data_IF_221583227505
#
_entry.id   IF_221583227505
#
_cell.length_a   1.000
_cell.length_b   1.000
_cell.length_c   1.000
_cell.angle_alpha   90.00
_cell.angle_beta   90.00
_cell.angle_gamma   90.00
#
_symmetry.space_group_name_H-M   'P 1'
#
loop_
_entity.id
_entity.type
_entity.pdbx_description
1 polymer ?
#
# COMPACT_ATOMS: atom_id res chain seq x y z
N UNK A 1 18.30 -39.09 -34.63
CA UNK A 1 18.34 -38.99 -33.28
C UNK A 1 17.56 -37.55 -33.02
N UNK A 2 16.04 -37.50 -32.72
CA UNK A 2 15.90 -36.05 -32.95
C UNK A 2 16.23 -35.47 -30.97
N UNK A 3 16.94 -34.45 -31.05
CA UNK A 3 17.74 -33.92 -30.22
C UNK A 3 16.36 -32.84 -28.93
N UNK A 4 15.82 -34.35 -28.26
CA UNK A 4 14.63 -34.03 -27.30
C UNK A 4 15.19 -32.91 -26.11
N UNK A 5 16.36 -32.28 -26.40
CA UNK A 5 16.81 -31.33 -24.94
C UNK A 5 16.64 -29.96 -25.12
N UNK A 6 16.53 -29.60 -26.93
CA UNK A 6 16.86 -28.31 -27.45
C UNK A 6 15.15 -28.00 -27.46
N UNK A 7 14.65 -29.01 -27.52
CA UNK A 7 13.14 -28.53 -27.88
C UNK A 7 12.48 -28.25 -26.41
N UNK A 8 12.99 -28.97 -25.41
CA UNK A 8 12.65 -28.61 -23.68
C UNK A 8 12.54 -27.14 -23.50
N UNK A 9 14.03 -26.89 -23.89
CA UNK A 9 14.30 -25.67 -23.78
C UNK A 9 13.89 -24.66 -24.45
N UNK A 10 13.60 -24.53 -25.87
CA UNK A 10 12.67 -23.88 -26.10
C UNK A 10 11.25 -23.87 -25.43
N UNK A 11 10.97 -24.27 -25.45
CA UNK A 11 9.24 -24.92 -24.65
C UNK A 11 9.29 -24.03 -23.34
N UNK A 12 10.41 -24.21 -22.30
CA UNK A 12 10.62 -23.16 -21.13
C UNK A 12 11.10 -21.78 -21.80
N UNK A 13 11.50 -21.38 -22.60
CA UNK A 13 11.82 -20.33 -23.21
C UNK A 13 10.59 -19.14 -23.27
N UNK A 14 9.57 -19.83 -24.60
CA UNK A 14 8.32 -19.64 -24.78
C UNK A 14 8.03 -19.41 -23.55
N UNK A 15 7.74 -20.20 -21.76
CA UNK A 15 6.70 -20.16 -21.28
C UNK A 15 7.26 -19.20 -20.53
N UNK A 16 8.67 -18.96 -20.33
CA UNK A 16 9.09 -17.88 -19.46
C UNK A 16 8.68 -16.47 -20.26
N UNK A 17 8.77 -16.33 -21.37
CA UNK A 17 8.15 -14.98 -22.26
C UNK A 17 6.91 -14.80 -22.11
N UNK A 18 5.62 -16.25 -22.52
CA UNK A 18 4.53 -15.96 -21.62
C UNK A 18 4.42 -14.90 -20.16
N UNK A 19 4.76 -16.05 -19.09
CA UNK A 19 4.80 -15.38 -18.00
C UNK A 19 5.30 -14.06 -17.97
N UNK A 20 6.08 -13.38 -18.70
CA UNK A 20 6.48 -12.12 -18.25
C UNK A 20 5.55 -11.26 -19.03
N UNK A 21 5.16 -11.65 -20.31
CA UNK A 21 4.33 -10.48 -20.76
C UNK A 21 2.78 -10.65 -19.95
N UNK A 22 2.55 -11.63 -19.02
CA UNK A 22 1.63 -11.84 -18.05
C UNK A 22 1.59 -11.14 -17.13
N UNK A 23 3.02 -11.07 -16.36
CA UNK A 23 3.21 -10.36 -15.15
C UNK A 23 3.33 -8.62 -15.61
N UNK A 24 3.72 -8.33 -16.92
CA UNK A 24 3.47 -6.71 -17.42
C UNK A 24 2.17 -6.59 -18.08
N UNK A 25 1.43 -6.98 -18.14
CA UNK A 25 -0.19 -6.91 -18.28
C UNK A 25 -0.72 -6.37 -16.95
N UNK A 26 -0.63 -7.71 -16.18
CA UNK A 26 -0.85 -7.47 -14.81
C UNK A 26 -1.08 -6.04 -14.34
N UNK A 27 0.72 -5.87 -14.32
CA UNK A 27 0.89 -4.63 -13.30
C UNK A 27 0.26 -3.28 -14.18
N UNK A 28 0.18 -3.42 -16.05
CA UNK A 28 -0.05 -2.37 -16.60
C UNK A 28 -1.49 -2.08 -16.10
N UNK A 29 -2.79 -3.38 -16.28
CA UNK A 29 -3.86 -3.28 -15.36
C UNK A 29 -4.26 -2.54 -14.53
N UNK A 30 -3.21 -3.15 -13.09
CA UNK A 30 -3.14 -2.75 -11.59
C UNK A 30 -2.88 -1.07 -11.86
N UNK A 31 -1.75 -0.81 -12.29
CA UNK A 31 -1.72 0.69 -12.22
C UNK A 31 -3.16 1.61 -13.51
N UNK A 32 -3.42 0.98 -14.34
CA UNK A 32 -4.48 1.84 -14.94
C UNK A 32 -5.75 2.09 -13.61
N UNK A 33 -5.64 1.24 -13.02
CA UNK A 33 -7.09 0.90 -11.94
C UNK A 33 -6.66 1.67 -11.01
N UNK A 34 -5.22 1.79 -10.96
CA UNK A 34 -5.04 2.68 -9.56
C UNK A 34 -5.15 4.33 -9.99
N UNK A 35 -5.05 4.40 -11.04
CA UNK A 35 -4.54 5.80 -11.71
C UNK A 35 -6.44 6.24 -11.84
N UNK A 36 -7.29 5.23 -12.56
CA UNK A 36 -8.86 5.46 -12.12
C UNK A 36 -9.15 5.81 -10.91
N UNK A 37 -8.91 4.97 -9.64
CA UNK A 37 -9.14 5.28 -8.33
C UNK A 37 -8.55 6.06 -7.68
N UNK A 38 -7.74 6.63 -8.18
CA UNK A 38 -7.27 8.44 -7.51
C UNK A 38 -8.16 9.15 -7.85
N UNK A 39 -8.29 9.10 -9.71
CA UNK A 39 -9.19 10.15 -9.94
C UNK A 39 -10.22 10.09 -9.39
N UNK A 40 -11.30 9.48 -9.30
CA UNK A 40 -12.68 8.50 -8.86
C UNK A 40 -12.60 9.53 -7.00
N UNK A 41 -11.61 9.22 -6.33
CA UNK A 41 -11.59 9.68 -5.01
C UNK A 41 -11.00 11.50 -5.02
N UNK A 42 -10.21 11.83 -5.87
CA UNK A 42 -10.14 13.53 -5.15
C UNK A 42 -8.56 13.06 -5.05
N UNK A 43 -7.69 12.19 -5.48
CA UNK A 43 -6.69 11.64 -3.90
C UNK A 43 -5.56 12.85 -4.50
N UNK A 44 -5.48 13.16 -5.89
CA UNK A 44 -4.25 13.49 -6.26
C UNK A 44 -4.62 15.61 -5.92
N UNK A 45 -5.86 16.06 -5.59
CA UNK A 45 -6.66 17.37 -5.22
C UNK A 45 -5.68 18.01 -4.15
N UNK A 46 -5.53 18.72 -3.84
CA UNK A 46 -4.64 19.48 -3.00
C UNK A 46 -5.39 19.46 -1.77
N UNK A 47 -6.87 19.53 -1.67
CA UNK A 47 -7.50 19.30 -0.27
C UNK A 47 -7.55 17.60 0.35
N UNK A 48 -6.58 17.12 -0.60
CA UNK A 48 -6.61 15.63 -0.01
C UNK A 48 -5.96 15.62 1.12
N UNK A 49 -4.50 16.54 1.12
CA UNK A 49 -4.08 16.68 2.31
C UNK A 49 -4.67 17.17 3.59
N UNK A 50 -5.66 18.08 3.39
CA UNK A 50 -6.35 17.86 4.25
C UNK A 50 -7.72 17.18 4.32
N UNK A 51 -7.71 16.24 3.78
CA UNK A 51 -8.84 15.25 4.06
C UNK A 51 -8.95 15.03 5.81
N UNK A 52 -9.87 15.31 6.37
CA UNK A 52 -10.36 14.55 7.50
C UNK A 52 -11.53 13.30 7.68
N UNK A 53 -10.90 12.45 8.08
CA UNK A 53 -11.71 11.42 8.43
C UNK A 53 -12.61 11.34 8.98
N UNK A 54 -14.09 10.72 9.01
CA UNK A 54 -15.16 10.95 9.78
C UNK A 54 -14.72 10.36 11.76
N UNK A 55 -15.13 11.33 12.55
CA UNK A 55 -14.70 10.91 13.75
C UNK A 55 -15.24 9.43 14.36
N UNK A 56 -15.97 9.03 13.52
CA UNK A 56 -16.27 7.20 13.75
C UNK A 56 -14.95 6.86 13.30
N UNK A 57 -14.34 6.43 12.17
CA UNK A 57 -13.18 6.11 11.82
C UNK A 57 -11.87 5.98 12.27
N UNK A 58 -11.70 7.57 13.19
CA UNK A 58 -10.78 7.79 13.67
C UNK A 58 -10.95 7.10 15.54
N UNK A 59 -12.18 7.26 16.11
CA UNK A 59 -12.34 6.32 17.38
C UNK A 59 -12.49 4.92 17.15
N UNK A 60 -13.02 4.19 16.39
CA UNK A 60 -13.25 2.37 16.11
C UNK A 60 -11.93 1.97 14.77
N UNK A 61 -11.46 2.76 14.19
CA UNK A 61 -10.12 2.21 13.52
C UNK A 61 -8.96 2.38 13.80
N UNK A 62 -8.37 2.26 15.48
CA UNK A 62 -7.40 2.74 15.51
C UNK A 62 -6.23 2.49 14.80
N UNK A 63 -5.37 3.81 14.36
CA UNK A 63 -3.94 3.58 13.64
C UNK A 63 -3.29 4.50 13.84
N UNK A 64 -1.73 4.31 13.73
CA UNK A 64 -0.88 5.67 14.13
C UNK A 64 0.57 5.14 13.52
N UNK A 65 1.21 6.15 13.21
CA UNK A 65 2.79 6.10 13.01
C UNK A 65 3.46 6.46 13.91
N UNK A 66 4.57 5.68 14.16
CA UNK A 66 5.21 6.05 15.61
C UNK A 66 6.47 5.49 15.32
N UNK A 67 7.44 6.52 15.61
CA UNK A 67 8.64 6.27 15.84
C UNK A 67 9.23 5.60 14.51
N UNK A 68 10.41 4.87 14.51
CA UNK A 68 11.52 4.47 13.07
C UNK A 68 11.92 3.15 13.67
N UNK A 69 12.07 1.83 13.05
CA UNK A 69 12.63 0.65 13.01
C UNK A 69 14.10 1.27 13.41
N UNK A 70 15.29 0.15 13.74
CA UNK A 70 16.91 0.04 13.89
C UNK A 70 17.07 0.52 11.82
N UNK A 71 16.26 0.30 10.92
CA UNK A 71 16.45 0.34 9.76
C UNK A 71 15.97 1.98 9.55
N UNK A 72 15.65 2.79 9.81
CA UNK A 72 15.08 4.23 9.46
C UNK A 72 13.72 4.60 8.86
N UNK A 73 13.56 3.27 8.86
CA UNK A 73 11.75 2.92 8.24
C UNK A 73 10.93 3.08 9.32
N UNK A 74 9.65 4.20 9.15
CA UNK A 74 8.64 4.22 9.68
C UNK A 74 7.81 3.23 10.28
N UNK A 75 7.59 3.43 11.52
CA UNK A 75 6.63 1.81 11.90
C UNK A 75 5.10 2.19 12.04
N UNK A 76 4.21 1.89 11.35
CA UNK A 76 2.53 1.79 11.79
C UNK A 76 2.40 0.82 12.65
N UNK A 77 1.57 1.24 13.69
CA UNK A 77 0.97 0.24 14.60
C UNK A 77 -0.88 0.55 14.04
N UNK A 78 -1.00 -0.94 13.74
CA UNK A 78 -2.68 -1.23 13.52
C UNK A 78 -3.10 -2.29 14.78
N UNK A 79 -3.85 -2.23 15.53
CA UNK A 79 -4.40 -3.01 16.68
C UNK A 79 -5.57 -3.73 16.18
N UNK A 80 -5.58 -4.66 15.26
CA UNK A 80 -6.73 -5.21 14.95
C UNK A 80 -8.06 -5.49 15.33
N UNK A 81 -6.80 -6.25 16.45
CA UNK A 81 -8.28 -7.09 17.55
C UNK A 81 -9.20 -5.88 18.34
N UNK A 82 -8.45 -4.76 18.47
CA UNK A 82 -9.41 -3.37 18.93
C UNK A 82 -10.32 -2.65 18.07
N UNK A 83 -10.33 -3.52 16.25
CA UNK A 83 -11.39 -2.85 15.80
C UNK A 83 -12.65 -3.14 15.56
N UNK A 84 -13.44 -2.11 16.02
CA UNK A 84 -14.82 -2.64 15.97
C UNK A 84 -15.41 -2.63 14.50
N UNK A 85 -14.77 -3.63 13.34
CA UNK A 85 -15.32 -3.65 11.57
C UNK A 85 -17.04 -3.39 12.16
N UNK A 86 -17.54 -4.11 12.80
CA UNK A 86 -19.17 -4.19 12.62
C UNK A 86 -19.90 -3.03 12.62
N UNK A 87 -19.39 -1.98 13.81
CA UNK A 87 -19.61 -0.37 14.21
C UNK A 87 -19.18 0.18 12.97
N UNK A 88 -18.41 0.33 12.37
CA UNK A 88 -17.58 1.08 11.64
C UNK A 88 -18.87 0.82 9.86
N UNK A 89 -19.00 -0.30 9.83
CA UNK A 89 -19.74 -0.99 8.41
C UNK A 89 -21.10 -0.79 8.68
N UNK A 90 -21.68 -0.68 9.87
CA UNK A 90 -23.27 -0.32 10.26
C UNK A 90 -23.60 1.09 9.80
N UNK A 91 -21.96 2.17 10.63
CA UNK A 91 -22.57 3.74 10.80
C UNK A 91 -21.86 4.19 9.62
N UNK A 92 -20.67 3.83 8.54
CA UNK A 92 -19.89 4.57 7.71
C UNK A 92 -20.50 3.90 6.51
N UNK A 93 -20.39 5.29 5.17
CA UNK A 93 -20.90 4.21 3.67
C UNK A 93 -19.64 3.97 3.63
N UNK A 94 -19.28 2.63 2.96
CA UNK A 94 -18.35 2.09 2.07
C UNK A 94 -17.43 2.98 1.21
N UNK A 95 -18.00 3.72 1.06
CA UNK A 95 -17.33 4.75 -0.22
C UNK A 95 -16.13 5.75 0.42
N UNK A 96 -16.80 5.98 1.93
CA UNK A 96 -15.92 6.97 2.79
C UNK A 96 -15.01 5.78 3.43
N UNK A 97 -15.38 4.98 4.37
CA UNK A 97 -14.24 3.74 4.67
C UNK A 97 -13.10 3.62 3.82
N UNK A 98 -13.58 3.46 2.31
CA UNK A 98 -12.51 3.13 1.51
C UNK A 98 -11.69 4.83 0.83
N UNK A 99 -12.51 5.79 1.13
CA UNK A 99 -11.39 6.81 1.05
C UNK A 99 -10.64 7.17 1.72
N UNK A 100 -11.23 7.20 3.57
CA UNK A 100 -9.85 6.61 4.52
C UNK A 100 -8.79 5.99 4.99
N UNK A 101 -9.34 4.49 4.02
CA UNK A 101 -8.44 3.86 4.31
C UNK A 101 -7.01 4.25 3.07
N UNK A 102 -7.49 4.47 1.45
CA UNK A 102 -7.16 5.19 0.89
C UNK A 102 -6.26 6.73 1.18
N UNK A 103 -6.67 7.07 2.21
CA UNK A 103 -6.00 8.67 2.77
C UNK A 103 -4.92 8.05 3.12
N UNK A 104 -5.05 6.81 4.20
CA UNK A 104 -3.80 6.41 5.51
C UNK A 104 -2.51 5.99 4.91
N UNK A 105 -3.53 5.27 3.26
CA UNK A 105 -1.97 4.90 2.49
C UNK A 105 -1.21 6.03 1.97
N UNK A 106 -1.49 7.15 1.41
CA UNK A 106 -0.98 8.21 1.10
C UNK A 106 -0.23 8.84 2.23
N UNK A 107 -0.86 9.14 3.54
CA UNK A 107 -0.09 9.40 4.89
C UNK A 107 1.30 8.83 5.01
N UNK A 108 1.08 7.43 4.95
CA UNK A 108 2.44 6.21 4.86
C UNK A 108 3.16 6.44 4.04
N UNK A 109 2.89 7.09 2.64
CA UNK A 109 3.90 7.71 1.37
C UNK A 109 4.70 9.07 2.17
N UNK A 110 3.73 9.57 2.57
CA UNK A 110 4.46 10.79 3.27
C UNK A 110 5.54 10.84 4.40
N UNK A 111 5.08 9.80 5.13
CA UNK A 111 5.70 9.49 6.37
C UNK A 111 7.05 9.06 5.88
N UNK A 112 7.08 8.23 4.64
CA UNK A 112 8.80 7.57 4.14
C UNK A 112 8.87 8.44 3.56
N UNK A 113 8.47 9.64 2.90
CA UNK A 113 9.26 10.83 2.56
C UNK A 113 9.95 11.99 3.22
N UNK A 114 9.11 11.70 4.41
CA UNK A 114 10.20 12.55 5.26
C UNK A 114 11.05 11.32 6.33
N UNK A 115 10.44 10.88 6.14
CA UNK A 115 12.39 9.50 6.95
C UNK A 115 13.18 9.77 5.95
N UNK A 116 13.22 9.42 4.75
CA UNK A 116 14.34 10.01 4.26
C UNK A 116 14.88 11.39 3.84
N UNK A 117 13.71 12.20 3.97
CA UNK A 117 14.50 13.32 4.37
C UNK A 117 15.51 13.19 5.30
N UNK A 118 14.95 13.25 6.65
CA UNK A 118 15.46 12.74 8.24
C UNK A 118 16.61 12.04 8.24
N UNK A 119 16.37 10.51 7.97
CA UNK A 119 17.29 9.99 7.91
C UNK A 119 18.68 9.50 7.02
N UNK A 120 18.02 9.17 5.56
CA UNK A 120 18.79 8.84 4.81
C UNK A 120 19.56 9.55 3.63
N UNK A 121 19.22 11.09 3.75
CA UNK A 121 20.13 12.29 2.97
C UNK A 121 21.52 11.97 3.10
N UNK A 122 21.69 11.83 4.92
CA UNK A 122 23.48 11.57 4.99
C UNK A 122 24.10 10.09 4.00
N UNK A 123 23.14 9.06 4.19
CA UNK A 123 23.28 7.79 3.46
C UNK A 123 23.13 7.60 1.78
N UNK A 124 22.72 8.44 1.31
CA UNK A 124 22.25 8.07 -0.07
C UNK A 124 21.09 7.01 -0.35
N UNK A 125 20.51 7.13 0.98
CA UNK A 125 19.17 6.04 0.72
C UNK A 125 17.75 6.83 0.59
N UNK A 126 17.08 5.78 0.58
CA UNK A 126 15.46 6.41 0.63
C UNK A 126 14.84 5.02 1.06
N UNK A 127 13.95 5.18 1.85
CA UNK A 127 12.39 4.05 2.29
C UNK A 127 11.28 4.90 1.75
N UNK A 128 11.17 3.84 0.87
CA UNK A 128 9.74 3.57 0.25
C UNK A 128 8.76 2.71 1.22
N UNK A 129 9.36 1.90 2.37
CA UNK A 129 8.91 1.07 2.89
C UNK A 129 8.91 1.64 4.50
N UNK A 130 7.43 0.68 4.46
CA UNK A 130 7.35 1.25 6.16
C UNK A 130 7.17 -0.32 6.89
N UNK A 131 7.34 -0.54 8.29
CA UNK A 131 7.36 -1.54 8.98
C UNK A 131 5.74 -1.38 9.86
N UNK A 132 5.25 -2.40 9.73
CA UNK A 132 3.76 -2.79 10.16
C UNK A 132 3.87 -3.57 11.13
N UNK A 133 3.46 -2.95 12.62
CA UNK A 133 2.89 -3.86 13.06
C UNK A 133 1.46 -4.41 13.70
N UNK A 134 0.91 -5.29 13.47
CA UNK A 134 -0.35 -5.96 13.58
C UNK A 134 -0.35 -6.21 14.90
N UNK A 135 -1.18 -5.97 15.81
CA UNK A 135 -1.20 -5.85 17.30
C UNK A 135 -3.03 -7.01 16.87
N UNK A 136 -2.88 -8.14 17.21
CA UNK A 136 -4.23 -9.08 17.51
C UNK A 136 -5.13 -9.37 18.90
N UNK A 137 -4.45 -8.54 19.47
CA UNK A 137 -4.81 -8.40 20.81
C UNK A 137 -6.38 -7.97 21.20
N UNK A 138 -6.90 -8.63 21.67
CA UNK A 138 -9.26 -8.32 21.47
C UNK A 138 -8.58 -7.78 23.34
#
# INVERSE_FOLDING_TARGET
>A
MVNYLEDIDALNEIQRAQLDNLVSLTWTMQNACLLRCRKAIGMDDESYRNFKTNNLMEHYYPHGVFCHDKGGRPIAYLPIGGIDSKGIVMHTKSSDIFKAIMFWQEQRKWNCADATKMYFQLKDRSTKEMTTVLDFNH
#
